data_IF_559074295585
#
_entry.id   IF_559074295585
#
_cell.length_a   1.000
_cell.length_b   1.000
_cell.length_c   1.000
_cell.angle_alpha   90.00
_cell.angle_beta   90.00
_cell.angle_gamma   90.00
#
_symmetry.space_group_name_H-M   'P 1'
#
loop_
_entity.id
_entity.type
_entity.pdbx_description
1 polymer ?
#
# COMPACT_ATOMS: atom_id res chain seq x y z
N UNK A 1 18.08 -18.42 -17.13
CA UNK A 1 16.80 -18.68 -18.17
C UNK A 1 16.41 -19.46 -19.16
N UNK A 2 16.77 -20.29 -18.64
CA UNK A 2 16.58 -22.17 -19.63
C UNK A 2 17.08 -23.02 -18.67
N UNK A 3 15.20 -23.14 -18.06
CA UNK A 3 14.68 -24.84 -17.47
C UNK A 3 13.30 -24.99 -17.71
N UNK A 4 12.78 -24.02 -18.50
CA UNK A 4 10.82 -24.47 -17.90
C UNK A 4 10.48 -25.20 -19.50
N UNK A 5 11.58 -25.59 -19.95
CA UNK A 5 11.18 -26.35 -21.14
C UNK A 5 10.63 -27.84 -21.24
N UNK A 6 11.64 -28.62 -20.50
CA UNK A 6 11.75 -30.21 -20.35
C UNK A 6 10.65 -31.23 -19.53
N UNK A 7 9.69 -30.17 -18.28
CA UNK A 7 8.63 -30.26 -17.79
C UNK A 7 7.48 -30.95 -18.64
N UNK A 8 6.89 -30.23 -19.56
CA UNK A 8 6.17 -30.61 -20.22
C UNK A 8 5.86 -31.46 -21.57
N UNK A 9 7.21 -31.35 -22.24
CA UNK A 9 7.96 -32.70 -23.00
C UNK A 9 7.85 -34.34 -22.27
N UNK A 10 8.41 -34.26 -20.95
CA UNK A 10 8.42 -35.28 -20.12
C UNK A 10 6.79 -35.61 -19.69
N UNK A 11 6.03 -35.41 -19.71
CA UNK A 11 4.31 -35.36 -19.23
C UNK A 11 3.59 -35.85 -20.85
N UNK A 12 4.63 -35.69 -21.93
CA UNK A 12 4.34 -36.14 -22.91
C UNK A 12 4.69 -37.13 -23.65
N UNK A 13 5.83 -37.73 -23.42
CA UNK A 13 6.89 -39.08 -23.69
C UNK A 13 6.25 -40.38 -23.13
N UNK A 14 5.98 -40.17 -22.25
CA UNK A 14 5.31 -41.67 -21.48
C UNK A 14 4.03 -42.09 -22.19
N UNK A 15 3.96 -42.89 -23.42
CA UNK A 15 2.96 -44.17 -22.94
C UNK A 15 3.22 -44.53 -24.78
N UNK A 16 4.15 -44.94 -25.19
CA UNK A 16 4.33 -46.05 -26.05
C UNK A 16 4.23 -47.18 -25.67
N UNK A 17 3.14 -48.05 -25.35
CA UNK A 17 2.31 -48.99 -25.04
C UNK A 17 0.84 -49.17 -25.27
N UNK A 18 0.13 -49.41 -26.42
CA UNK A 18 -1.19 -50.01 -26.33
C UNK A 18 -1.73 -49.70 -25.57
N UNK A 19 -2.48 -49.09 -25.22
CA UNK A 19 -3.63 -48.63 -24.93
C UNK A 19 -4.96 -48.17 -26.04
N UNK A 20 -5.59 -48.55 -26.70
CA UNK A 20 -6.65 -48.01 -27.54
C UNK A 20 -6.68 -46.59 -26.35
N UNK A 21 -6.32 -45.88 -27.12
CA UNK A 21 -6.62 -44.05 -26.72
C UNK A 21 -7.77 -43.86 -27.69
N UNK A 22 -9.02 -44.35 -28.02
CA UNK A 22 -10.00 -43.84 -28.42
C UNK A 22 -11.00 -42.15 -28.01
N UNK A 23 -10.84 -41.06 -28.53
CA UNK A 23 -11.47 -40.21 -28.47
C UNK A 23 -12.36 -40.74 -27.51
N UNK A 24 -12.52 -39.87 -25.84
CA UNK A 24 -14.05 -40.07 -25.59
C UNK A 24 -15.30 -40.41 -26.29
N UNK A 25 -15.68 -41.06 -26.24
CA UNK A 25 -17.07 -41.88 -27.67
C UNK A 25 -17.63 -40.77 -27.19
N UNK A 26 -18.53 -40.10 -28.34
CA UNK A 26 -19.62 -38.83 -28.48
C UNK A 26 -20.50 -39.57 -27.75
N UNK A 27 -20.59 -40.76 -27.26
CA UNK A 27 -21.76 -41.14 -26.24
C UNK A 27 -21.18 -40.59 -24.80
N UNK A 28 -20.28 -40.72 -24.21
CA UNK A 28 -19.58 -40.17 -23.17
C UNK A 28 -19.64 -38.63 -22.91
N UNK A 29 -19.63 -37.69 -24.09
CA UNK A 29 -19.66 -36.41 -24.53
C UNK A 29 -20.84 -36.28 -24.27
N UNK A 30 -21.82 -36.68 -24.70
CA UNK A 30 -23.24 -36.54 -24.57
C UNK A 30 -23.36 -36.83 -23.06
N UNK A 31 -23.42 -37.99 -22.24
CA UNK A 31 -23.53 -37.97 -21.11
C UNK A 31 -23.19 -36.95 -19.97
N UNK A 32 -21.67 -36.70 -20.11
CA UNK A 32 -21.31 -35.20 -19.69
C UNK A 32 -21.99 -34.05 -19.62
N UNK A 33 -22.07 -33.93 -20.97
CA UNK A 33 -23.18 -32.56 -21.34
C UNK A 33 -24.62 -32.87 -20.45
N UNK A 34 -25.38 -33.95 -20.27
CA UNK A 34 -26.62 -34.17 -19.77
C UNK A 34 -26.67 -34.52 -18.18
N UNK A 35 -25.21 -34.69 -17.83
CA UNK A 35 -25.15 -34.98 -16.06
C UNK A 35 -24.65 -33.28 -16.19
N UNK A 36 -24.25 -32.30 -16.45
CA UNK A 36 -23.98 -31.32 -16.76
C UNK A 36 -25.53 -29.83 -16.44
N UNK A 37 -26.29 -30.29 -16.88
CA UNK A 37 -27.41 -29.69 -17.00
C UNK A 37 -27.96 -29.94 -15.95
N UNK A 38 -28.45 -31.14 -16.00
CA UNK A 38 -29.29 -31.90 -14.74
C UNK A 38 -28.83 -31.72 -13.39
N UNK A 39 -27.25 -31.42 -12.68
CA UNK A 39 -26.77 -30.60 -12.06
C UNK A 39 -27.33 -29.32 -11.77
N UNK A 40 -27.09 -28.71 -12.72
CA UNK A 40 -27.61 -27.26 -12.51
C UNK A 40 -29.33 -26.90 -12.69
N UNK A 41 -29.73 -28.04 -13.03
CA UNK A 41 -31.14 -28.39 -12.41
C UNK A 41 -31.56 -28.32 -10.82
N UNK A 42 -30.53 -29.03 -10.29
CA UNK A 42 -30.63 -29.71 -9.02
C UNK A 42 -30.24 -28.56 -7.99
N UNK A 43 -29.73 -27.69 -8.43
CA UNK A 43 -28.74 -26.27 -7.79
C UNK A 43 -29.75 -25.57 -7.91
N UNK A 44 -30.32 -25.62 -8.52
CA UNK A 44 -31.92 -24.42 -9.45
C UNK A 44 -32.71 -24.82 -8.20
N UNK A 45 -33.04 -26.02 -8.16
CA UNK A 45 -34.07 -26.12 -7.50
C UNK A 45 -33.78 -26.34 -5.63
N UNK A 46 -32.74 -26.50 -5.25
CA UNK A 46 -31.84 -26.07 -4.07
C UNK A 46 -31.99 -24.27 -4.06
N UNK A 47 -31.78 -23.34 -5.02
CA UNK A 47 -31.73 -21.93 -4.88
C UNK A 47 -33.45 -21.74 -4.78
N UNK A 48 -34.20 -22.11 -4.70
CA UNK A 48 -35.65 -21.77 -4.35
C UNK A 48 -35.87 -21.04 -3.09
N UNK A 49 -36.62 -20.00 -2.94
CA UNK A 49 -37.44 -19.76 -1.80
C UNK A 49 -37.65 -20.23 -0.80
N UNK A 50 -36.82 -20.25 1.00
CA UNK A 50 -37.45 -21.28 1.61
C UNK A 50 -38.79 -21.39 1.79
N UNK A 51 -39.63 -20.70 1.69
CA UNK A 51 -41.23 -20.24 1.43
C UNK A 51 -41.50 -21.30 0.75
N UNK A 52 -41.06 -21.87 -0.18
CA UNK A 52 -41.36 -22.58 -1.70
C UNK A 52 -40.94 -24.14 -1.75
N UNK A 53 -39.58 -24.01 -1.52
CA UNK A 53 -38.80 -24.99 -0.89
C UNK A 53 -39.75 -26.47 -0.20
N UNK A 54 -39.89 -27.42 -0.90
CA UNK A 54 -39.80 -29.00 -0.01
C UNK A 54 -39.27 -29.94 -0.30
N UNK A 55 -38.77 -30.27 0.75
CA UNK A 55 -37.58 -31.21 0.97
C UNK A 55 -37.85 -32.95 0.15
N UNK A 56 -39.18 -33.27 0.27
CA UNK A 56 -39.84 -34.41 0.20
C UNK A 56 -39.66 -34.54 -1.62
N UNK A 57 -40.03 -33.31 -2.21
CA UNK A 57 -40.53 -33.35 -3.70
C UNK A 57 -38.45 -32.92 -4.25
N UNK A 58 -37.58 -32.53 -3.74
CA UNK A 58 -36.12 -32.47 -3.91
C UNK A 58 -35.61 -34.05 -3.91
N UNK A 59 -35.77 -34.93 -2.52
CA UNK A 59 -35.87 -36.31 -2.94
C UNK A 59 -35.62 -37.11 -3.91
N UNK A 60 -37.21 -36.95 -4.09
CA UNK A 60 -37.18 -37.58 -5.43
C UNK A 60 -37.11 -37.16 -6.09
N UNK A 61 -36.55 -35.57 -6.68
CA UNK A 61 -35.83 -35.13 -8.02
C UNK A 61 -34.40 -35.87 -8.02
N UNK A 62 -33.90 -35.87 -7.21
CA UNK A 62 -32.43 -36.46 -6.73
C UNK A 62 -32.54 -38.03 -6.76
N UNK A 63 -33.09 -38.67 -6.86
CA UNK A 63 -33.95 -40.11 -6.86
C UNK A 63 -33.85 -40.29 -8.21
N UNK A 64 -34.65 -39.42 -8.76
CA UNK A 64 -34.83 -39.45 -10.24
C UNK A 64 -33.77 -39.07 -11.30
N UNK A 65 -32.92 -38.47 -10.67
CA UNK A 65 -31.76 -38.57 -11.48
C UNK A 65 -30.94 -39.72 -11.17
N UNK A 66 -30.89 -40.16 -10.49
CA UNK A 66 -29.50 -41.43 -9.64
C UNK A 66 -30.43 -42.63 -10.62
N UNK A 67 -31.05 -42.01 -11.17
CA UNK A 67 -32.01 -43.60 -11.87
C UNK A 67 -31.74 -43.23 -13.78
N UNK A 68 -31.50 -42.46 -13.57
CA UNK A 68 -31.15 -41.79 -14.89
C UNK A 68 -29.91 -42.68 -16.14
N UNK A 69 -30.36 -43.59 -17.27
CA UNK A 69 -29.57 -44.20 -17.93
C UNK A 69 -28.59 -43.10 -18.72
N UNK A 70 -28.79 -41.81 -18.79
CA UNK A 70 -27.98 -41.27 -19.92
C UNK A 70 -27.42 -40.00 -18.99
N UNK A 71 -26.76 -40.21 -17.70
CA UNK A 71 -25.89 -39.89 -16.82
C UNK A 71 -24.39 -40.54 -16.95
N UNK A 72 -23.59 -39.61 -16.38
CA UNK A 72 -22.48 -40.42 -16.03
C UNK A 72 -22.79 -41.07 -14.37
N UNK A 73 -22.01 -41.88 -14.47
CA UNK A 73 -21.94 -42.66 -12.63
C UNK A 73 -21.24 -42.43 -12.13
N UNK A 74 -21.13 -40.74 -12.00
CA UNK A 74 -20.56 -40.01 -10.79
C UNK A 74 -21.67 -38.49 -10.86
N UNK A 75 -21.50 -38.35 -9.17
CA UNK A 75 -22.09 -36.62 -9.26
C UNK A 75 -20.86 -35.40 -9.62
N UNK A 76 -21.21 -34.16 -10.33
CA UNK A 76 -20.30 -33.57 -10.94
C UNK A 76 -20.05 -32.47 -9.62
N UNK A 77 -19.61 -32.51 -8.87
CA UNK A 77 -19.36 -31.44 -7.72
C UNK A 77 -18.71 -30.11 -7.65
N UNK A 78 -18.05 -30.14 -8.72
CA UNK A 78 -17.25 -29.34 -9.47
C UNK A 78 -18.27 -27.90 -10.31
N UNK A 79 -19.75 -28.59 -10.50
CA UNK A 79 -20.66 -27.87 -11.19
C UNK A 79 -21.25 -27.35 -10.50
N UNK A 80 -21.60 -28.14 -9.04
CA UNK A 80 -22.09 -27.77 -7.72
C UNK A 80 -21.58 -26.60 -7.26
N UNK A 81 -20.00 -26.22 -7.08
CA UNK A 81 -19.30 -25.35 -6.56
C UNK A 81 -19.27 -24.06 -7.53
N UNK A 82 -19.35 -24.63 -8.73
CA UNK A 82 -19.28 -23.18 -10.02
C UNK A 82 -20.58 -22.49 -9.76
N UNK A 83 -21.74 -23.41 -9.89
CA UNK A 83 -23.35 -22.56 -9.19
C UNK A 83 -22.97 -21.57 -7.86
N UNK A 84 -22.76 -22.50 -6.71
CA UNK A 84 -22.08 -21.98 -5.38
C UNK A 84 -21.30 -20.77 -4.97
N UNK A 85 -20.41 -20.37 -6.34
CA UNK A 85 -19.05 -19.52 -6.02
C UNK A 85 -20.02 -17.94 -7.17
N UNK A 86 -20.87 -18.69 -7.88
CA UNK A 86 -21.97 -17.53 -8.55
C UNK A 86 -23.06 -16.59 -8.21
N UNK A 87 -23.20 -17.49 -6.79
CA UNK A 87 -24.31 -17.15 -5.79
C UNK A 87 -24.17 -15.78 -5.17
N UNK A 88 -25.52 -14.93 -4.97
CA UNK A 88 -24.90 -13.60 -4.20
C UNK A 88 -24.75 -14.33 -2.81
N UNK A 89 -24.09 -13.38 -1.67
CA UNK A 89 -24.50 -14.06 -0.13
C UNK A 89 -25.76 -14.27 -0.30
N UNK A 90 -26.72 -13.30 0.03
CA UNK A 90 -28.12 -14.00 0.45
C UNK A 90 -28.89 -14.98 0.13
N UNK A 91 -28.12 -15.05 -1.85
CA UNK A 91 -28.86 -16.52 -2.27
C UNK A 91 -28.08 -17.69 -2.16
N UNK A 92 -26.76 -17.85 -1.48
CA UNK A 92 -25.89 -18.61 -0.83
C UNK A 92 -26.44 -19.28 0.57
N UNK A 93 -26.99 -18.24 0.99
CA UNK A 93 -27.76 -19.07 2.78
C UNK A 93 -29.02 -19.18 1.92
N UNK A 94 -29.69 -18.72 1.43
CA UNK A 94 -31.00 -19.29 1.27
C UNK A 94 -30.96 -21.09 0.24
N UNK A 95 -29.28 -20.64 -0.38
CA UNK A 95 -29.38 -22.04 -0.56
C UNK A 95 -28.68 -23.47 0.57
N UNK A 96 -27.79 -23.12 1.52
CA UNK A 96 -27.23 -23.38 2.61
C UNK A 96 -28.54 -23.94 3.36
N UNK A 97 -29.58 -23.33 3.37
CA UNK A 97 -30.30 -23.84 4.23
C UNK A 97 -31.28 -25.02 3.83
N UNK A 98 -31.46 -24.44 2.66
CA UNK A 98 -32.60 -25.59 2.10
C UNK A 98 -31.45 -27.02 1.83
N UNK A 99 -30.12 -26.94 1.69
CA UNK A 99 -29.57 -27.91 1.72
C UNK A 99 -29.96 -28.79 3.39
N UNK A 100 -29.62 -27.77 4.10
CA UNK A 100 -29.65 -28.45 5.25
C UNK A 100 -31.01 -29.31 5.40
N UNK A 101 -32.19 -28.27 5.60
CA UNK A 101 -33.47 -28.52 5.90
C UNK A 101 -33.77 -30.27 4.80
N UNK A 102 -33.01 -30.55 3.78
CA UNK A 102 -32.86 -31.70 2.94
C UNK A 102 -32.35 -32.39 3.93
N UNK A 103 -30.93 -32.17 4.32
CA UNK A 103 -30.38 -33.27 5.02
C UNK A 103 -31.28 -33.51 6.47
N UNK A 104 -31.79 -32.79 7.64
CA UNK A 104 -32.46 -33.20 8.22
C UNK A 104 -33.79 -33.97 7.92
N UNK A 105 -34.39 -33.74 7.07
CA UNK A 105 -35.65 -34.43 6.31
C UNK A 105 -34.85 -35.86 6.39
N UNK A 106 -33.84 -35.99 5.68
CA UNK A 106 -33.47 -37.54 4.97
C UNK A 106 -33.22 -38.34 6.59
N UNK A 107 -32.69 -37.88 7.43
CA UNK A 107 -31.71 -37.89 8.45
C UNK A 107 -33.20 -38.88 9.22
N UNK A 108 -34.18 -38.63 9.51
CA UNK A 108 -35.58 -38.57 9.93
C UNK A 108 -35.57 -39.83 9.65
N UNK A 109 -36.14 -41.12 10.73
CA UNK A 109 -36.17 -42.29 10.42
C UNK A 109 -37.62 -42.44 10.22
N UNK A 110 -38.51 -41.32 10.02
CA UNK A 110 -40.07 -41.41 9.92
C UNK A 110 -39.82 -41.57 8.45
N UNK A 111 -39.15 -40.69 7.54
CA UNK A 111 -39.11 -40.91 6.22
C UNK A 111 -38.40 -41.89 5.41
N UNK A 112 -39.09 -42.64 4.80
CA UNK A 112 -38.73 -43.35 4.04
C UNK A 112 -37.64 -43.34 2.77
N UNK A 113 -36.22 -43.10 2.88
CA UNK A 113 -35.58 -42.56 1.73
C UNK A 113 -34.56 -43.66 0.98
N UNK A 114 -34.51 -43.78 0.34
CA UNK A 114 -33.43 -45.13 -0.44
C UNK A 114 -32.14 -45.00 -0.09
N UNK A 115 -31.37 -45.45 0.25
CA UNK A 115 -29.95 -46.14 1.14
C UNK A 115 -28.97 -45.15 -0.06
N UNK A 116 -29.09 -45.21 -1.11
CA UNK A 116 -28.09 -44.74 -1.97
C UNK A 116 -28.53 -43.36 -2.15
N UNK A 117 -29.61 -42.68 -2.34
CA UNK A 117 -30.03 -41.57 -2.40
C UNK A 117 -29.93 -40.42 -1.07
N UNK A 118 -29.63 -41.18 0.17
CA UNK A 118 -29.70 -41.04 1.42
C UNK A 118 -28.19 -40.33 1.24
N UNK A 119 -27.20 -41.66 0.78
CA UNK A 119 -25.55 -41.30 0.91
C UNK A 119 -25.07 -40.19 -0.17
N UNK A 120 -26.11 -39.91 -0.77
CA UNK A 120 -25.99 -38.83 -1.70
C UNK A 120 -26.21 -37.41 -1.66
N UNK A 121 -27.54 -37.43 -0.22
CA UNK A 121 -27.53 -35.99 0.05
C UNK A 121 -26.70 -35.87 0.90
N UNK A 122 -26.11 -36.65 1.76
CA UNK A 122 -25.33 -35.88 2.84
C UNK A 122 -23.63 -36.03 2.00
N UNK A 123 -23.32 -36.54 1.17
CA UNK A 123 -22.44 -35.73 0.09
C UNK A 123 -22.33 -34.30 -0.19
N UNK A 124 -23.81 -34.16 -0.88
CA UNK A 124 -24.23 -32.88 -1.40
C UNK A 124 -23.84 -32.14 0.04
N UNK A 125 -24.64 -31.95 1.14
CA UNK A 125 -24.38 -31.34 2.02
C UNK A 125 -22.91 -31.20 2.30
N UNK A 126 -22.26 -32.01 2.98
CA UNK A 126 -20.69 -31.80 3.32
C UNK A 126 -19.78 -30.86 2.13
N UNK A 127 -20.67 -31.23 0.62
CA UNK A 127 -19.55 -30.40 -0.69
C UNK A 127 -20.37 -29.39 -0.58
N UNK A 128 -21.19 -29.20 -0.01
CA UNK A 128 -22.11 -27.45 -0.11
C UNK A 128 -21.20 -26.45 1.07
N UNK A 129 -21.06 -27.31 2.51
CA UNK A 129 -20.44 -26.29 3.42
C UNK A 129 -18.80 -26.42 3.36
N UNK A 130 -18.38 -27.13 2.68
CA UNK A 130 -16.70 -26.86 1.82
C UNK A 130 -16.92 -25.95 0.96
N UNK A 131 -18.04 -25.88 -0.26
CA UNK A 131 -17.63 -24.79 -1.13
C UNK A 131 -17.66 -23.54 -0.11
N UNK A 132 -18.90 -23.33 0.95
CA UNK A 132 -18.87 -22.13 1.19
C UNK A 132 -17.96 -21.51 2.80
N UNK A 133 -17.37 -22.64 3.15
CA UNK A 133 -16.46 -22.36 3.73
C UNK A 133 -15.07 -21.63 2.77
N UNK A 134 -14.95 -22.05 1.78
CA UNK A 134 -13.69 -21.90 0.68
C UNK A 134 -14.12 -20.53 -0.09
N UNK A 135 -15.28 -19.57 0.44
CA UNK A 135 -15.62 -18.79 0.13
C UNK A 135 -15.38 -17.58 1.06
N UNK A 136 -15.59 -18.34 1.93
CA UNK A 136 -15.44 -17.32 3.43
C UNK A 136 -13.93 -17.29 3.62
N UNK A 137 -13.28 -18.10 3.37
CA UNK A 137 -11.77 -17.78 3.70
C UNK A 137 -11.55 -16.98 2.69
N UNK A 138 -11.59 -17.42 1.43
CA UNK A 138 -11.53 -16.32 0.07
C UNK A 138 -11.48 -14.80 0.36
N UNK A 139 -12.88 -14.97 1.07
CA UNK A 139 -13.19 -13.01 1.09
C UNK A 139 -12.06 -12.85 2.28
N UNK A 140 -11.92 -13.27 3.29
CA UNK A 140 -11.23 -13.03 4.56
C UNK A 140 -10.07 -12.86 3.84
N UNK A 141 -8.85 -13.77 3.36
CA UNK A 141 -7.71 -13.33 2.73
C UNK A 141 -8.00 -12.06 1.91
N UNK A 142 -8.61 -11.82 0.67
CA UNK A 142 -8.93 -10.50 0.01
C UNK A 142 -9.11 -9.03 1.01
N UNK A 143 -9.80 -9.66 1.85
CA UNK A 143 -9.83 -7.97 2.30
C UNK A 143 -8.76 -7.86 3.48
N UNK A 144 -7.83 -8.96 4.09
CA UNK A 144 -6.90 -8.94 4.27
C UNK A 144 -5.87 -7.84 3.78
N UNK A 145 -6.20 -8.91 2.86
CA UNK A 145 -4.60 -8.39 1.67
C UNK A 145 -4.67 -6.71 1.09
N UNK A 146 -6.44 -6.83 0.99
CA UNK A 146 -7.07 -4.83 0.79
C UNK A 146 -6.13 -4.52 1.45
N UNK A 147 -6.38 -4.39 3.13
CA UNK A 147 -6.18 -3.52 3.82
C UNK A 147 -4.78 -3.69 4.40
N UNK A 148 -3.87 -4.30 3.94
CA UNK A 148 -2.67 -4.43 4.14
C UNK A 148 -1.82 -3.18 2.72
N UNK A 149 -2.02 -3.58 1.67
CA UNK A 149 -1.98 -2.88 0.62
C UNK A 149 -2.28 -1.12 0.83
N UNK A 150 -3.59 -1.13 1.14
CA UNK A 150 -3.87 0.24 1.45
C UNK A 150 -3.21 0.97 2.74
N UNK A 151 -2.51 0.37 3.43
CA UNK A 151 -1.96 0.64 4.66
C UNK A 151 -0.72 0.69 3.96
N UNK A 152 0.28 -0.09 3.12
CA UNK A 152 1.33 0.30 2.54
C UNK A 152 1.22 1.50 1.91
N UNK A 153 0.36 1.40 0.94
CA UNK A 153 0.35 2.51 -0.32
C UNK A 153 -0.40 3.98 0.62
N UNK A 154 -1.01 3.63 1.77
CA UNK A 154 -0.33 5.16 2.74
C UNK A 154 0.55 5.58 3.35
N UNK A 155 1.59 5.04 3.44
CA UNK A 155 3.02 5.03 4.15
C UNK A 155 3.81 5.68 3.19
N UNK A 156 3.77 4.89 2.08
CA UNK A 156 4.45 5.48 0.62
C UNK A 156 3.78 6.77 0.04
N UNK A 157 2.64 7.01 0.33
CA UNK A 157 2.36 8.22 0.08
C UNK A 157 3.01 9.68 1.14
N UNK A 158 2.67 9.54 1.83
CA UNK A 158 3.18 10.08 3.39
C UNK A 158 4.78 9.97 3.02
N UNK A 159 5.48 9.52 2.33
CA UNK A 159 6.74 9.25 2.44
C UNK A 159 7.41 10.80 1.28
N UNK A 160 6.52 9.99 0.15
CA UNK A 160 6.41 11.07 -1.25
C UNK A 160 6.66 12.94 -0.75
N UNK A 161 5.39 12.74 -0.05
CA UNK A 161 4.70 13.87 0.17
C UNK A 161 5.86 14.82 1.42
N UNK A 162 6.45 13.77 2.53
CA UNK A 162 7.65 14.53 3.00
C UNK A 162 8.64 15.00 1.90
N UNK A 163 9.65 13.52 1.14
CA UNK A 163 10.20 14.19 0.06
C UNK A 163 10.24 15.81 -0.93
N UNK A 164 8.83 15.67 -0.92
CA UNK A 164 8.02 16.77 -1.86
C UNK A 164 8.26 18.06 -1.17
N UNK A 165 8.23 18.12 0.16
CA UNK A 165 8.36 19.24 0.94
C UNK A 165 9.83 19.73 1.30
N UNK A 166 11.01 19.10 1.79
CA UNK A 166 11.64 18.62 1.47
C UNK A 166 12.32 19.59 0.51
N UNK A 167 12.26 19.13 -0.96
CA UNK A 167 12.55 19.74 -2.63
C UNK A 167 12.25 20.88 -2.36
N UNK A 168 11.05 20.72 -1.95
CA UNK A 168 10.39 22.61 -2.36
C UNK A 168 11.13 23.57 -1.02
N UNK A 169 11.41 23.19 -0.09
CA UNK A 169 11.98 23.79 1.13
C UNK A 169 13.00 24.24 0.55
N UNK A 170 14.70 23.04 -0.05
CA UNK A 170 15.74 23.39 -0.54
C UNK A 170 15.46 24.53 -1.41
N UNK A 171 14.66 24.21 -2.45
CA UNK A 171 14.21 25.00 -3.43
C UNK A 171 13.97 26.52 -3.31
N UNK A 172 13.12 26.89 -2.27
CA UNK A 172 13.15 27.99 -1.26
C UNK A 172 14.36 28.30 -1.11
N UNK A 173 14.75 28.27 -0.19
CA UNK A 173 16.20 28.20 0.43
C UNK A 173 17.34 29.11 -0.63
N UNK A 174 17.17 28.16 -1.73
CA UNK A 174 18.26 28.24 -2.96
C UNK A 174 17.75 29.92 -2.88
N UNK A 175 16.32 29.95 -4.17
CA UNK A 175 15.58 31.05 -3.76
C UNK A 175 16.13 32.58 -3.28
N UNK A 176 15.90 32.34 -2.12
CA UNK A 176 15.99 33.39 -1.04
C UNK A 176 17.09 33.66 -0.77
N UNK A 177 18.69 33.04 -0.73
CA UNK A 177 19.45 33.19 -0.58
C UNK A 177 19.71 33.65 -1.81
N UNK A 178 19.85 33.58 -3.30
CA UNK A 178 19.97 33.80 -4.43
C UNK A 178 19.21 35.34 -4.65
N UNK A 179 17.97 35.52 -4.24
CA UNK A 179 17.32 37.00 -4.10
C UNK A 179 18.05 38.49 -2.91
N UNK A 180 18.24 37.34 -2.02
CA UNK A 180 18.84 38.17 -0.73
C UNK A 180 20.35 38.50 -1.02
N UNK A 181 20.46 37.76 -2.04
CA UNK A 181 22.55 38.08 -2.10
C UNK A 181 22.50 39.17 -3.19
N UNK A 182 21.49 38.73 -4.24
CA UNK A 182 21.71 40.07 -5.10
C UNK A 182 21.20 41.70 -4.71
N UNK A 183 19.94 41.58 -3.94
CA UNK A 183 19.48 42.67 -3.53
C UNK A 183 20.52 43.32 -2.44
N UNK A 184 21.15 42.55 -1.59
CA UNK A 184 22.15 42.64 -0.69
C UNK A 184 23.30 43.70 -1.29
N UNK A 185 23.33 43.02 -2.45
CA UNK A 185 25.18 42.93 -3.19
C UNK A 185 24.58 44.35 -3.91
N UNK A 186 23.82 44.74 -4.31
CA UNK A 186 22.95 46.21 -4.95
C UNK A 186 23.17 47.37 -3.74
N UNK A 187 22.58 46.79 -2.68
CA UNK A 187 22.16 47.88 -2.08
C UNK A 187 23.87 48.80 -1.38
N UNK A 188 24.95 47.18 -1.13
CA UNK A 188 26.29 48.15 -0.49
C UNK A 188 26.98 49.11 -1.63
N UNK A 189 26.47 48.16 -3.23
CA UNK A 189 27.27 48.71 -4.09
C UNK A 189 26.74 50.14 -4.04
N UNK A 190 25.81 50.75 -4.05
CA UNK A 190 24.90 51.93 -4.05
C UNK A 190 25.34 52.78 -3.05
N UNK A 191 25.45 52.21 -1.72
CA UNK A 191 25.81 53.13 -0.60
C UNK A 191 27.26 53.52 -0.10
N UNK A 192 28.34 52.38 -1.00
CA UNK A 192 29.84 52.32 -0.89
C UNK A 192 30.68 53.65 -0.75
N UNK A 193 29.95 54.73 -1.26
CA UNK A 193 30.35 56.34 -1.43
C UNK A 193 30.15 57.14 -0.20
N UNK A 194 29.41 56.94 0.22
CA UNK A 194 28.10 57.44 1.58
C UNK A 194 28.63 57.21 2.79
N UNK A 195 29.33 55.70 2.76
CA UNK A 195 28.99 55.46 4.53
C UNK A 195 30.27 55.15 4.55
N UNK A 196 30.87 55.64 5.81
CA UNK A 196 31.97 54.76 6.51
C UNK A 196 32.28 53.43 6.14
N UNK A 197 33.28 53.08 5.66
CA UNK A 197 33.51 51.69 6.01
C UNK A 197 33.21 50.57 7.10
N UNK A 198 33.59 51.19 8.28
CA UNK A 198 32.94 50.15 9.52
C UNK A 198 31.29 49.98 9.62
N UNK A 199 30.75 50.83 9.22
CA UNK A 199 29.46 50.75 9.01
C UNK A 199 29.28 49.67 8.35
N UNK A 200 29.57 50.03 6.89
CA UNK A 200 29.19 49.55 5.76
C UNK A 200 29.29 47.27 6.04
N UNK A 201 30.80 47.29 6.64
CA UNK A 201 30.86 46.07 7.13
C UNK A 201 30.44 45.57 8.36
N UNK A 202 30.03 46.56 8.90
CA UNK A 202 28.92 45.79 10.45
C UNK A 202 27.94 45.58 10.45
N UNK A 203 26.85 46.87 9.15
CA UNK A 203 25.67 46.23 8.21
C UNK A 203 26.13 44.70 7.29
N UNK A 204 27.07 44.32 6.71
CA UNK A 204 27.02 43.36 6.10
C UNK A 204 27.05 42.15 7.03
N UNK A 205 27.76 42.35 8.25
CA UNK A 205 28.01 41.26 9.22
C UNK A 205 26.31 40.83 9.82
N UNK A 206 25.70 41.93 10.19
CA UNK A 206 24.57 41.81 10.75
C UNK A 206 23.09 41.31 10.08
N UNK A 207 23.52 41.35 9.16
CA UNK A 207 22.51 40.85 7.57
C UNK A 207 22.98 39.75 7.57
N UNK A 208 24.13 39.02 7.15
CA UNK A 208 25.22 37.64 6.83
C UNK A 208 24.55 36.92 8.28
N UNK A 209 24.41 37.81 9.70
CA UNK A 209 23.78 36.74 10.45
C UNK A 209 22.06 36.37 10.49
N UNK A 210 21.57 37.29 10.55
CA UNK A 210 20.06 37.05 9.98
C UNK A 210 19.95 35.69 8.57
N UNK A 211 20.65 36.19 7.50
CA UNK A 211 20.31 35.05 6.85
C UNK A 211 20.66 33.66 6.96
N UNK A 212 21.91 33.32 7.84
CA UNK A 212 22.31 32.30 7.64
C UNK A 212 21.25 31.44 8.85
N UNK A 213 20.70 32.41 10.22
CA UNK A 213 19.83 31.84 10.99
C UNK A 213 18.46 31.40 10.71
N UNK A 214 17.98 32.03 9.68
CA UNK A 214 16.70 32.19 8.57
C UNK A 214 17.14 30.40 7.80
N UNK A 215 18.41 30.69 7.08
CA UNK A 215 18.05 28.96 6.44
C UNK A 215 18.63 28.66 7.31
N UNK A 216 19.08 28.48 8.42
CA UNK A 216 19.16 27.36 9.88
C UNK A 216 17.35 26.77 10.11
N UNK A 217 17.08 27.93 10.56
CA UNK A 217 15.56 27.65 10.52
C UNK A 217 14.73 26.90 9.41
N UNK A 218 15.13 27.10 8.33
CA UNK A 218 14.60 26.52 7.45
C UNK A 218 14.75 25.36 7.08
N UNK A 219 16.35 24.99 7.40
CA UNK A 219 16.97 23.36 6.92
C UNK A 219 16.41 22.73 8.52
N UNK A 220 16.23 23.26 9.53
CA UNK A 220 15.95 22.38 10.81
C UNK A 220 14.29 22.29 10.51
N UNK A 221 13.49 22.89 10.29
CA UNK A 221 12.05 22.77 9.83
C UNK A 221 12.11 21.55 8.87
N UNK A 222 12.25 21.60 7.97
CA UNK A 222 12.61 20.31 7.11
C UNK A 222 13.25 18.99 7.66
N UNK A 223 14.10 18.93 7.81
CA UNK A 223 14.65 17.58 9.04
C UNK A 223 13.58 17.21 9.87
N UNK A 224 13.03 18.00 10.76
CA UNK A 224 12.04 17.56 11.48
C UNK A 224 10.94 17.34 10.48
N UNK A 225 10.30 17.40 9.58
CA UNK A 225 9.44 16.83 9.04
C UNK A 225 10.10 15.86 8.53
N UNK A 226 10.87 15.81 7.85
CA UNK A 226 11.22 14.33 7.91
C UNK A 226 12.02 13.25 8.55
N UNK A 227 11.55 13.52 9.79
CA UNK A 227 12.37 13.04 11.10
C UNK A 227 13.49 12.29 11.18
N UNK A 228 14.54 13.34 10.87
CA UNK A 228 16.02 13.02 11.03
C UNK A 228 16.11 14.32 11.69
N UNK A 229 16.16 14.25 12.81
CA UNK A 229 17.16 14.76 13.96
C UNK A 229 18.59 14.84 13.57
N UNK A 230 18.95 16.06 13.21
CA UNK A 230 20.74 16.44 12.81
C UNK A 230 21.53 17.24 14.33
N UNK A 231 21.85 16.45 15.02
CA UNK A 231 22.96 17.18 15.96
C UNK A 231 24.16 17.35 14.96
N UNK A 232 24.80 17.39 14.25
CA UNK A 232 25.24 17.72 13.28
C UNK A 232 25.34 19.62 13.02
N UNK A 233 23.85 19.74 12.40
CA UNK A 233 23.33 21.48 12.14
C UNK A 233 23.32 22.32 13.38
N UNK A 234 23.20 21.76 14.62
CA UNK A 234 23.41 22.27 16.37
C UNK A 234 24.78 22.81 16.17
N UNK A 235 25.52 22.25 15.83
CA UNK A 235 27.01 22.35 16.34
C UNK A 235 27.64 23.71 14.98
N UNK A 236 27.25 23.19 13.83
CA UNK A 236 27.60 24.25 12.81
C UNK A 236 27.23 26.03 13.14
N UNK A 237 25.27 25.59 13.07
CA UNK A 237 25.32 27.45 14.16
C UNK A 237 25.67 27.85 14.49
N UNK A 238 25.97 26.91 15.58
CA UNK A 238 26.38 27.89 16.81
C UNK A 238 27.96 28.39 16.31
N UNK A 239 28.95 27.33 15.72
CA UNK A 239 30.70 27.71 14.89
C UNK A 239 29.91 29.30 14.24
N UNK A 240 29.05 28.83 13.19
CA UNK A 240 28.54 30.48 12.41
C UNK A 240 28.44 31.48 13.24
N UNK A 241 27.23 31.63 13.94
CA UNK A 241 26.86 32.54 14.66
C UNK A 241 28.53 33.37 15.53
N UNK A 242 29.36 32.52 16.12
CA UNK A 242 30.34 32.73 17.00
C UNK A 242 31.45 33.50 15.74
N UNK A 243 31.50 33.17 14.77
CA UNK A 243 32.79 33.60 13.67
C UNK A 243 31.90 34.82 13.39
N UNK A 244 30.79 35.45 13.22
CA UNK A 244 30.02 36.13 12.80
C UNK A 244 30.50 37.33 13.82
N UNK A 245 29.90 36.81 15.14
CA UNK A 245 30.02 37.53 16.45
C UNK A 245 31.76 38.57 17.29
N UNK A 246 32.23 37.41 16.78
CA UNK A 246 33.95 37.70 16.13
C UNK A 246 34.00 38.62 15.57
N UNK A 247 33.76 38.66 14.54
CA UNK A 247 33.85 39.52 12.80
C UNK A 247 33.31 41.32 13.32
N UNK A 248 32.31 41.21 13.98
CA UNK A 248 31.75 42.08 14.63
C UNK A 248 32.29 42.94 15.81
N UNK A 249 32.68 41.93 16.58
CA UNK A 249 33.66 42.31 17.55
C UNK A 249 34.99 42.97 17.15
N UNK A 250 35.72 42.38 16.72
CA UNK A 250 37.13 42.92 15.73
C UNK A 250 36.75 44.51 15.36
N UNK A 251 35.38 44.88 14.06
CA UNK A 251 35.22 45.56 13.68
C UNK A 251 34.81 46.67 14.81
N UNK A 252 34.26 46.49 15.23
CA UNK A 252 33.61 47.65 16.57
C UNK A 252 35.08 48.38 17.36
N UNK A 253 36.10 46.87 17.39
CA UNK A 253 37.24 47.23 18.77
C UNK A 253 37.96 48.23 17.50
N UNK A 254 38.65 47.79 16.14
CA UNK A 254 38.96 48.51 15.27
C UNK A 254 38.48 50.00 15.05
N UNK A 255 36.72 50.35 14.78
CA UNK A 255 35.93 51.19 15.09
C UNK A 255 36.65 52.28 16.48
N UNK A 256 36.34 51.77 17.27
CA UNK A 256 36.70 52.55 18.91
C UNK A 256 38.19 52.78 18.83
N UNK A 257 39.40 52.18 18.27
CA UNK A 257 40.26 52.72 17.76
C UNK A 257 40.76 53.59 17.17
N UNK A 258 40.41 53.92 16.05
CA UNK A 258 39.97 55.09 15.22
C UNK A 258 38.86 55.82 15.56
N UNK A 259 38.54 55.53 16.53
CA UNK A 259 37.29 57.30 16.79
C UNK A 259 38.41 57.63 18.40
N UNK A 260 38.76 56.99 18.71
CA UNK A 260 39.51 57.55 20.08
C UNK A 260 40.76 58.00 18.89
N UNK A 261 41.30 58.86 18.60
CA UNK A 261 42.01 59.40 17.83
C UNK A 261 43.67 59.54 18.60
N UNK A 262 44.23 58.12 18.58
CA UNK A 262 45.37 58.09 19.04
C UNK A 262 46.63 58.38 18.81
N UNK A 263 46.79 59.40 17.51
CA UNK A 263 47.68 60.00 17.16
C UNK A 263 47.99 61.50 17.87
N UNK A 264 46.58 62.07 18.66
CA UNK A 264 46.07 62.90 18.85
C UNK A 264 46.89 63.35 20.48
N UNK A 265 46.47 62.04 21.27
CA UNK A 265 46.80 62.09 22.02
C UNK A 265 48.53 61.56 22.11
N UNK A 266 49.25 60.81 21.20
CA UNK A 266 50.70 60.94 20.66
C UNK A 266 50.88 61.95 20.67
N UNK A 267 50.72 62.82 20.08
CA UNK A 267 51.19 64.37 19.56
C UNK A 267 51.26 65.01 20.99
N UNK A 268 50.19 65.20 21.50
CA UNK A 268 50.27 65.92 23.00
C UNK A 268 51.25 65.55 23.89
N UNK A 269 51.31 63.74 23.57
CA UNK A 269 52.05 63.68 25.46
C UNK A 269 54.13 63.60 24.10
N UNK A 270 54.04 63.48 23.37
CA UNK A 270 55.14 63.83 22.48
C UNK A 270 55.78 65.63 22.90
N UNK A 271 55.02 66.33 22.64
CA UNK A 271 55.30 67.98 22.87
C UNK A 271 55.24 68.00 24.31
N UNK A 272 54.61 67.10 25.04
CA UNK A 272 54.80 67.27 26.85
C UNK A 272 55.95 66.78 27.46
N UNK A 273 56.62 66.26 26.77
CA UNK A 273 58.13 65.29 26.88
C UNK A 273 59.31 65.97 26.21
N UNK A 274 59.16 67.00 25.54
CA UNK A 274 59.86 67.91 24.62
C UNK A 274 60.45 69.35 25.07
N UNK A 275 59.37 69.37 26.21
CA UNK A 275 59.57 70.76 27.26
C UNK A 275 60.19 70.23 28.64
#
# INVERSE_FOLDING_TARGET
>A
MSDNKNCLDCMLKTDGAGRDGGLPSIENSIKYKNTKRQMRGLCNALSKDSSEYKPEEMVKTIDSYLNRPDKLDRILYSEMSNYIFGLTSASRGTFSTNVENLLLYVLEERNSVEEDTRKIIIKIYDHVQLATHQIGNASNILNNSILDVKSKLHDEIKGIEREYITILGIFASIVLAFVGGITFTTSVLQNIDKASMFRLILTVDVIGAVLVNVMYLLISFILKINDKDSESNRTFIKTANWTLFGIAGVVLISWFFNFIDLQKYISKFFIWTSK
#
